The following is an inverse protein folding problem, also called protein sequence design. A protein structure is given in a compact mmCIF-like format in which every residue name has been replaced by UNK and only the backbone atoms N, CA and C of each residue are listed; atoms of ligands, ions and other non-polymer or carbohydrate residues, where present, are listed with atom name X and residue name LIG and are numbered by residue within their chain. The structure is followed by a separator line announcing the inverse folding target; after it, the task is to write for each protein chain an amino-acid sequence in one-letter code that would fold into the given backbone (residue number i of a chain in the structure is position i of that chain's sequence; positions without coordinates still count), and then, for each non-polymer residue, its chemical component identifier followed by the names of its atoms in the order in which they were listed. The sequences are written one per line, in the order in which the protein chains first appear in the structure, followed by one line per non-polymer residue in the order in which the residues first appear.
data_IF_697235999559
#
_entry.id   IF_697235999559
#
_cell.length_a   1.000
_cell.length_b   1.000
_cell.length_c   1.000
_cell.angle_alpha   90.00
_cell.angle_beta   90.00
_cell.angle_gamma   90.00
#
_symmetry.space_group_name_H-M   'P 1'
#
loop_
_entity.id
_entity.type
_entity.pdbx_description
1 polymer ?
#
# COMPACT_ATOMS: atom_id res chain seq x y z
N UNK A 1 -13.03 -11.84 -23.27
CA UNK A 1 -12.67 -13.11 -22.29
C UNK A 1 -11.39 -13.05 -21.69
N UNK A 2 -10.37 -11.86 -21.07
CA UNK A 2 -9.21 -11.66 -20.87
C UNK A 2 -8.62 -12.68 -19.75
N UNK A 3 -7.64 -13.83 -19.86
CA UNK A 3 -7.32 -14.53 -18.58
C UNK A 3 -6.99 -13.56 -17.42
N UNK A 4 -7.00 -13.64 -16.50
CA UNK A 4 -6.94 -13.11 -15.21
C UNK A 4 -4.69 -13.45 -15.59
N UNK A 5 -3.83 -12.93 -15.64
CA UNK A 5 -2.72 -12.92 -15.28
C UNK A 5 -1.94 -13.12 -13.96
N UNK A 6 -1.88 -14.18 -13.93
CA UNK A 6 -1.34 -14.52 -12.22
C UNK A 6 -0.35 -13.75 -11.76
N UNK A 7 -1.16 -12.59 -10.84
CA UNK A 7 0.28 -11.57 -10.54
C UNK A 7 1.22 -12.49 -9.08
N UNK A 8 1.26 -13.65 -9.07
CA UNK A 8 2.12 -14.29 -8.48
C UNK A 8 3.20 -15.19 -9.31
N UNK A 9 2.90 -15.72 -10.51
CA UNK A 9 3.99 -15.75 -11.21
C UNK A 9 5.63 -15.66 -11.06
N UNK A 10 6.25 -15.81 -11.02
CA UNK A 10 8.04 -15.46 -10.31
C UNK A 10 8.07 -14.66 -11.65
N UNK A 11 8.23 -14.29 -12.10
CA UNK A 11 8.47 -12.94 -13.18
C UNK A 11 10.26 -12.54 -12.49
N UNK A 12 11.44 -12.91 -12.68
CA UNK A 12 12.22 -11.99 -12.34
C UNK A 12 12.46 -10.88 -11.53
N UNK A 13 12.26 -10.34 -10.60
CA UNK A 13 12.54 -8.95 -9.91
C UNK A 13 13.70 -8.40 -10.82
N UNK A 14 13.19 -7.38 -11.40
CA UNK A 14 13.75 -6.60 -12.65
C UNK A 14 14.70 -5.69 -11.20
N UNK A 15 16.17 -6.23 -11.21
CA UNK A 15 17.33 -5.80 -10.78
C UNK A 15 18.05 -4.41 -11.43
N UNK A 16 17.55 -4.28 -12.32
CA UNK A 16 18.13 -2.81 -13.31
C UNK A 16 17.88 -1.30 -12.24
N UNK A 17 18.75 -0.45 -11.69
CA UNK A 17 18.03 0.57 -11.64
C UNK A 17 17.82 1.25 -12.05
N UNK A 18 16.29 2.46 -11.70
CA UNK A 18 15.54 3.02 -12.67
C UNK A 18 15.74 4.41 -12.12
N UNK A 19 15.48 5.72 -13.19
CA UNK A 19 16.04 6.50 -12.44
C UNK A 19 14.72 7.49 -12.17
N UNK A 20 14.44 8.35 -11.53
CA UNK A 20 12.83 9.34 -11.33
C UNK A 20 12.21 8.88 -10.11
N UNK A 21 12.82 7.95 -9.46
CA UNK A 21 11.69 7.90 -8.26
C UNK A 21 12.37 9.07 -7.21
N UNK A 22 11.34 9.20 -6.45
CA UNK A 22 11.49 10.06 -5.33
C UNK A 22 11.35 9.01 -3.88
N UNK A 23 12.44 9.24 -2.99
CA UNK A 23 12.08 8.33 -1.75
C UNK A 23 12.83 8.93 -0.76
N UNK A 24 11.93 8.80 0.51
CA UNK A 24 11.95 9.51 1.36
C UNK A 24 11.89 8.47 3.14
N UNK A 25 13.22 8.48 3.37
CA UNK A 25 13.70 7.81 4.72
C UNK A 25 12.48 8.30 5.82
N UNK A 26 11.75 7.03 6.05
CA UNK A 26 10.91 7.32 7.24
C UNK A 26 11.72 6.10 8.29
N UNK A 27 11.39 6.91 9.26
CA UNK A 27 11.91 6.01 10.75
C UNK A 27 11.12 5.63 11.73
N UNK A 28 10.86 4.69 11.92
CA UNK A 28 9.33 3.69 12.71
C UNK A 28 8.26 4.02 12.46
N UNK A 29 7.33 3.76 13.20
CA UNK A 29 5.75 3.69 12.76
C UNK A 29 5.45 4.92 13.22
N UNK A 30 5.90 5.66 13.82
CA UNK A 30 5.77 7.19 14.34
C UNK A 30 5.63 8.20 12.99
N UNK A 31 6.90 7.65 12.10
CA UNK A 31 7.07 8.39 10.45
C UNK A 31 6.34 7.89 9.76
N UNK A 32 6.22 6.30 9.21
CA UNK A 32 5.97 5.46 8.80
C UNK A 32 4.13 5.59 8.43
N UNK A 33 3.38 5.13 9.55
CA UNK A 33 2.14 5.44 9.84
C UNK A 33 1.19 6.43 9.50
N UNK A 34 1.73 7.52 9.65
CA UNK A 34 0.86 8.82 8.95
C UNK A 34 1.04 9.24 7.34
N UNK A 35 2.83 8.80 6.98
CA UNK A 35 2.58 8.78 5.80
C UNK A 35 1.79 7.74 4.71
N UNK A 36 1.92 6.35 5.30
CA UNK A 36 0.70 5.11 4.47
C UNK A 36 -0.45 5.55 4.25
N UNK A 37 -0.85 6.10 5.99
CA UNK A 37 -2.51 6.65 5.74
C UNK A 37 -2.90 8.00 4.59
N UNK A 38 -2.03 8.99 5.17
CA UNK A 38 -1.90 10.21 3.73
C UNK A 38 -2.07 9.45 2.49
N UNK A 39 -1.13 8.64 2.22
CA UNK A 39 -0.96 7.65 0.87
C UNK A 39 -2.15 6.65 0.58
N UNK A 40 -2.85 6.13 1.50
CA UNK A 40 -4.00 5.58 1.23
C UNK A 40 -5.09 6.33 0.88
N UNK A 41 -5.25 7.51 1.64
CA UNK A 41 -5.97 8.50 1.63
C UNK A 41 -6.00 9.40 -0.14
N UNK A 42 -5.52 9.44 -0.18
CA UNK A 42 -4.81 10.05 -1.81
C UNK A 42 -5.21 8.91 -2.99
N UNK A 43 -5.27 8.04 -2.92
CA UNK A 43 -5.23 6.39 -3.53
C UNK A 43 -6.34 7.09 -4.60
N UNK A 44 -6.03 6.72 -5.82
CA UNK A 44 -7.15 7.23 -6.81
C UNK A 44 -7.69 5.80 -7.62
N UNK A 45 -6.73 5.04 -7.29
CA UNK A 45 -7.17 3.72 -8.36
C UNK A 45 -7.20 2.54 -7.99
N UNK A 46 -6.44 2.08 -6.91
CA UNK A 46 -5.88 1.00 -6.34
C UNK A 46 -4.92 1.21 -4.66
N UNK A 47 -5.09 0.04 -3.56
CA UNK A 47 -4.15 0.17 -3.02
C UNK A 47 -4.12 -1.11 -2.41
N UNK A 48 -2.45 -1.22 -2.64
CA UNK A 48 -1.85 -2.88 -2.54
C UNK A 48 -1.34 -3.13 -1.31
N UNK A 49 -1.82 -3.08 -0.22
CA UNK A 49 -0.78 -3.47 1.19
C UNK A 49 -0.72 -4.74 1.30
N UNK A 50 0.56 -5.16 1.65
CA UNK A 50 1.58 -5.81 2.50
C UNK A 50 2.11 -5.51 3.25
N UNK A 51 1.84 -6.41 4.33
CA UNK A 51 2.05 -6.40 6.05
C UNK A 51 1.93 -7.82 6.58
N UNK A 52 3.19 -8.19 7.54
CA UNK A 52 3.33 -9.45 8.22
C UNK A 52 1.94 -9.35 9.38
N UNK A 53 1.59 -8.33 9.77
CA UNK A 53 0.69 -8.57 11.03
C UNK A 53 -0.01 -7.29 10.50
N UNK A 54 -1.32 -7.28 11.21
CA UNK A 54 -2.48 -6.38 10.88
C UNK A 54 -3.48 -6.64 12.19
N UNK A 55 -3.48 -6.13 13.22
CA UNK A 55 -4.27 -6.27 14.69
C UNK A 55 -5.90 -5.41 14.50
N UNK A 56 -6.56 -5.78 15.63
CA UNK A 56 -7.85 -4.89 15.66
C UNK A 56 -7.47 -4.12 16.91
N UNK A 57 -5.91 -3.22 17.10
CA UNK A 57 -6.06 -2.35 17.89
C UNK A 57 -5.99 -0.50 17.61
N UNK A 58 -5.41 0.06 18.42
CA UNK A 58 -5.97 1.38 17.62
C UNK A 58 -5.31 1.69 16.91
N UNK A 59 -4.07 0.99 16.30
CA UNK A 59 -3.27 1.45 14.76
C UNK A 59 -4.17 1.01 13.95
N UNK A 60 -4.56 -0.44 13.78
CA UNK A 60 -4.93 -1.09 12.58
C UNK A 60 -6.52 -1.18 12.46
N UNK A 61 -7.61 0.12 13.41
CA UNK A 61 -8.73 0.63 12.85
C UNK A 61 -8.53 1.43 12.68
N UNK A 62 -7.48 2.42 12.40
CA UNK A 62 -7.30 3.42 11.74
C UNK A 62 -6.51 2.89 10.33
N UNK A 63 -5.92 2.09 10.26
CA UNK A 63 -5.92 1.55 8.85
C UNK A 63 -7.28 0.83 8.03
N UNK A 64 -7.76 -0.10 9.04
CA UNK A 64 -9.26 -0.09 8.41
C UNK A 64 -9.89 0.73 7.79
N UNK A 65 -10.14 1.93 8.63
CA UNK A 65 -10.86 3.24 8.44
C UNK A 65 -10.40 3.61 7.30
N UNK A 66 -9.31 3.72 7.14
CA UNK A 66 -8.65 4.48 5.73
C UNK A 66 -8.72 3.48 4.43
N UNK A 67 -8.56 2.13 4.59
CA UNK A 67 -9.05 1.47 3.66
C UNK A 67 -10.26 1.12 3.21
N UNK A 68 -11.21 1.09 3.98
CA UNK A 68 -12.69 1.80 4.33
C UNK A 68 -12.97 2.61 3.37
N UNK A 69 -12.66 3.62 3.78
CA UNK A 69 -13.05 4.92 3.11
C UNK A 69 -12.81 5.12 2.12
N UNK A 70 -11.59 4.69 1.59
CA UNK A 70 -11.07 4.58 0.00
C UNK A 70 -12.23 3.54 -0.61
N UNK A 71 -12.37 2.10 -0.66
CA UNK A 71 -12.95 1.26 -1.12
C UNK A 71 -14.71 1.82 -1.22
N UNK A 72 -15.08 2.63 -0.31
CA UNK A 72 -16.72 2.67 -0.65
C UNK A 72 -16.25 4.41 -1.84
N UNK A 73 -15.11 4.91 -1.45
CA UNK A 73 -15.32 6.00 -2.70
C UNK A 73 -14.99 5.53 -4.01
N UNK A 74 -14.83 3.99 -4.29
CA UNK A 74 -14.75 3.41 -4.93
C UNK A 74 -13.30 2.81 -5.96
N UNK A 75 -12.03 3.19 -5.10
CA UNK A 75 -10.70 2.66 -4.87
C UNK A 75 -10.48 1.55 -4.53
#
# INVERSE_FOLDING_TARGET
MRARERWWSRDPVNTSLVEGHRVDLLHDGEQCFPAMLDAIAQAEREVLVDMYWFASDAVGRRFAAALRDRAEAGV
#
